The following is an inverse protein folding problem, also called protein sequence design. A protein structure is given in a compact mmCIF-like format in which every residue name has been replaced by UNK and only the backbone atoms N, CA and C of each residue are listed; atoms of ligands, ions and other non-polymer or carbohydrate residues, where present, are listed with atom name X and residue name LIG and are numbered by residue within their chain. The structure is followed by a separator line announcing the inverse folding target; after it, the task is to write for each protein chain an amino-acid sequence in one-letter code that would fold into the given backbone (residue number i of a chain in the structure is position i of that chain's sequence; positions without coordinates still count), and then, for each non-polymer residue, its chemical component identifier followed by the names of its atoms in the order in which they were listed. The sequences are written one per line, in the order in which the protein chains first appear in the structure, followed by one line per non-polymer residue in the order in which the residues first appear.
data_IF_119668218277
#
_entry.id   IF_119668218277
#
_cell.length_a   1.000
_cell.length_b   1.000
_cell.length_c   1.000
_cell.angle_alpha   90.00
_cell.angle_beta   90.00
_cell.angle_gamma   90.00
#
_symmetry.space_group_name_H-M   'P 1'
#
loop_
_entity.id
_entity.type
_entity.pdbx_description
1 polymer ?
#
# COMPACT_ATOMS: atom_id res chain seq x y z
N UNK A 1 52.97 31.52 3.28
CA UNK A 1 52.00 32.15 3.60
C UNK A 1 51.26 32.72 2.92
N UNK A 2 50.15 31.91 2.26
CA UNK A 2 49.11 33.00 1.40
C UNK A 2 48.01 31.42 1.42
N UNK A 3 47.23 32.46 2.30
CA UNK A 3 45.73 31.84 2.25
C UNK A 3 45.03 31.70 0.88
N UNK A 4 44.87 30.59 -0.01
CA UNK A 4 44.05 30.63 -1.20
C UNK A 4 42.11 30.59 -0.39
N UNK A 5 41.71 31.37 -0.45
CA UNK A 5 40.19 31.68 -0.82
C UNK A 5 39.67 30.57 -1.24
N UNK A 6 39.33 29.83 -1.18
CA UNK A 6 38.61 28.54 -1.41
C UNK A 6 37.01 29.33 -1.03
N UNK A 7 36.46 29.55 -1.71
CA UNK A 7 35.11 30.23 -1.82
C UNK A 7 33.96 29.14 -1.60
N UNK A 8 33.71 28.24 -1.09
CA UNK A 8 32.57 27.26 -0.31
C UNK A 8 31.49 28.70 -0.01
N UNK A 9 30.98 29.12 -1.46
CA UNK A 9 29.57 29.15 -1.91
C UNK A 9 29.11 28.17 -1.23
N UNK A 10 28.98 28.27 -0.17
CA UNK A 10 27.13 27.33 0.92
C UNK A 10 26.07 28.29 -0.25
N UNK A 11 25.84 27.71 -1.35
CA UNK A 11 24.71 27.68 -1.58
C UNK A 11 23.60 27.47 -0.37
N UNK A 12 23.52 28.09 0.57
CA UNK A 12 22.07 28.20 1.85
C UNK A 12 21.12 28.60 0.50
N UNK A 13 20.72 28.15 -0.53
CA UNK A 13 19.26 29.12 -0.88
C UNK A 13 18.30 28.54 0.16
N UNK A 14 18.15 30.02 0.84
CA UNK A 14 17.08 30.17 1.72
C UNK A 14 15.79 30.06 0.75
N UNK A 15 15.04 28.78 0.50
CA UNK A 15 13.84 28.38 -0.21
C UNK A 15 13.03 29.52 0.94
N UNK A 16 13.33 30.83 0.50
CA UNK A 16 12.26 31.69 0.79
C UNK A 16 10.92 31.51 0.07
N UNK A 17 10.02 30.16 0.54
CA UNK A 17 9.08 30.32 0.08
C UNK A 17 7.98 31.62 0.20
N UNK A 18 8.26 32.28 -0.88
CA UNK A 18 7.54 33.27 -1.79
C UNK A 18 6.45 32.11 -2.74
N UNK A 19 5.39 31.55 -1.85
CA UNK A 19 4.61 30.93 -2.43
C UNK A 19 3.68 31.38 -3.11
N UNK A 20 3.81 31.31 -4.63
CA UNK A 20 3.27 31.73 -5.54
C UNK A 20 1.59 30.94 -5.19
N UNK A 21 0.79 31.64 -4.42
CA UNK A 21 -0.85 30.99 -4.32
C UNK A 21 -1.49 31.31 -5.30
N UNK A 22 -1.64 30.30 -6.53
CA UNK A 22 -1.94 30.24 -7.33
C UNK A 22 -3.34 29.77 -6.68
N UNK A 23 -4.31 31.25 -7.24
CA UNK A 23 -5.47 31.28 -6.61
C UNK A 23 -6.40 30.19 -7.24
N UNK A 24 -5.84 28.56 -6.77
CA UNK A 24 -7.06 27.89 -7.70
C UNK A 24 -8.26 28.01 -7.66
N UNK A 25 -9.05 28.20 -8.43
CA UNK A 25 -10.27 28.40 -7.88
C UNK A 25 -11.20 27.29 -7.80
N UNK A 26 -11.26 26.51 -6.63
CA UNK A 26 -12.06 25.42 -6.78
C UNK A 26 -13.05 25.68 -7.45
N UNK A 27 -13.90 24.77 -8.21
CA UNK A 27 -14.73 25.60 -8.80
C UNK A 27 -15.60 24.62 -7.95
N UNK A 28 -16.89 24.93 -6.93
CA UNK A 28 -17.74 24.07 -5.99
C UNK A 28 -18.57 23.15 -7.05
N UNK A 29 -18.41 21.84 -7.73
CA UNK A 29 -19.42 20.98 -8.11
C UNK A 29 -19.97 20.21 -7.09
N UNK A 30 -21.18 20.63 -7.06
CA UNK A 30 -21.81 19.76 -5.78
C UNK A 30 -21.60 18.10 -6.05
N UNK A 31 -21.68 18.06 -4.98
CA UNK A 31 -20.61 16.22 -4.99
C UNK A 31 -21.93 15.75 -5.61
N UNK A 32 -21.84 14.97 -6.31
CA UNK A 32 -22.97 13.67 -7.29
C UNK A 32 -22.73 12.89 -6.04
N UNK A 33 -24.09 12.30 -5.63
CA UNK A 33 -24.92 11.24 -5.67
C UNK A 33 -23.61 10.12 -5.73
N UNK A 34 -22.62 9.41 -5.09
CA UNK A 34 -22.06 8.33 -5.55
C UNK A 34 -22.71 7.11 -4.90
N UNK A 35 -23.79 6.99 -5.42
CA UNK A 35 -24.44 5.64 -5.01
C UNK A 35 -23.36 4.46 -4.89
N UNK A 36 -23.20 3.95 -4.07
CA UNK A 36 -22.07 2.40 -4.00
C UNK A 36 -23.34 1.79 -4.25
N UNK A 37 -22.97 1.51 -4.81
CA UNK A 37 -23.69 -0.40 -5.69
C UNK A 37 -23.10 -1.29 -4.29
N UNK A 38 -23.61 -2.12 -3.37
CA UNK A 38 -23.10 -3.01 -3.00
C UNK A 38 -21.99 -4.10 -4.03
N UNK A 39 -20.67 -4.17 -3.94
CA UNK A 39 -20.01 -5.05 -4.55
C UNK A 39 -20.46 -6.49 -4.86
N UNK A 40 -20.43 -6.65 -6.06
CA UNK A 40 -20.77 -8.49 -6.17
C UNK A 40 -19.61 -9.21 -5.48
N UNK A 41 -20.27 -10.06 -4.87
CA UNK A 41 -20.03 -10.80 -3.57
C UNK A 41 -18.80 -12.07 -3.84
N UNK A 42 -18.50 -12.02 -5.72
CA UNK A 42 -17.34 -12.41 -6.07
C UNK A 42 -16.40 -11.49 -7.20
N UNK A 43 -15.28 -11.87 -6.76
CA UNK A 43 -14.10 -11.02 -7.13
C UNK A 43 -13.95 -11.72 -8.76
N UNK A 44 -13.39 -10.85 -9.87
CA UNK A 44 -13.06 -11.11 -10.83
C UNK A 44 -11.95 -11.38 -11.14
N UNK A 45 -11.06 -12.95 -10.94
CA UNK A 45 -9.91 -13.38 -11.47
C UNK A 45 -9.45 -12.70 -13.01
N UNK A 46 -8.46 -12.69 -12.11
CA UNK A 46 -7.49 -11.74 -13.51
C UNK A 46 -7.61 -10.39 -13.68
N UNK A 47 -8.79 -9.98 -12.87
CA UNK A 47 -8.88 -8.26 -12.47
C UNK A 47 -7.47 -7.52 -12.21
N UNK A 48 -7.15 -6.74 -13.20
CA UNK A 48 -5.57 -5.38 -12.56
C UNK A 48 -6.20 -4.19 -12.52
N UNK A 49 -5.93 -3.51 -11.43
CA UNK A 49 -5.82 -2.38 -11.10
C UNK A 49 -4.38 -1.61 -11.34
N UNK A 50 -4.08 -0.93 -12.45
CA UNK A 50 -2.86 -0.07 -12.39
C UNK A 50 -2.90 0.93 -12.36
N UNK A 51 -2.15 1.73 -11.04
CA UNK A 51 -2.07 3.32 -10.55
C UNK A 51 -0.83 3.68 -10.68
N UNK A 52 -0.60 4.60 -11.24
CA UNK A 52 1.03 5.64 -11.39
C UNK A 52 0.24 6.72 -10.56
N UNK A 53 1.90 6.77 -9.55
CA UNK A 53 2.19 7.96 -9.06
C UNK A 53 2.95 8.80 -9.83
N UNK A 54 2.44 9.96 -9.67
CA UNK A 54 3.71 11.68 -10.34
C UNK A 54 3.58 12.21 -9.45
N UNK A 55 4.58 13.02 -9.24
CA UNK A 55 5.22 14.36 -8.64
C UNK A 55 5.83 15.18 -9.70
N UNK A 56 4.88 16.70 -9.76
CA UNK A 56 5.43 17.69 -11.15
C UNK A 56 4.96 17.20 -12.35
N UNK A 57 4.10 16.43 -12.22
CA UNK A 57 4.03 16.00 -13.79
C UNK A 57 5.13 14.73 -14.39
N UNK A 58 6.06 14.50 -13.14
CA UNK A 58 6.90 13.55 -13.75
C UNK A 58 6.25 12.10 -12.95
N UNK A 59 6.56 10.76 -13.56
CA UNK A 59 5.98 9.61 -12.98
C UNK A 59 7.31 9.22 -12.26
N UNK A 60 7.02 9.20 -10.62
CA UNK A 60 7.57 8.69 -9.78
C UNK A 60 7.45 7.08 -9.10
N UNK A 61 6.22 6.62 -9.60
CA UNK A 61 5.95 4.86 -9.05
C UNK A 61 5.04 4.41 -9.94
N UNK A 62 4.88 2.87 -9.45
CA UNK A 62 3.53 2.67 -9.82
C UNK A 62 3.41 1.33 -8.97
N UNK A 63 2.36 1.51 -9.03
CA UNK A 63 1.41 0.22 -7.77
C UNK A 63 0.10 -0.11 -8.82
N UNK A 64 -0.02 -1.92 -8.95
CA UNK A 64 -0.59 -2.82 -9.33
C UNK A 64 -1.40 -3.46 -7.83
N UNK A 65 -2.45 -3.86 -8.38
CA UNK A 65 -3.68 -4.67 -7.54
C UNK A 65 -4.16 -5.73 -8.34
N UNK A 66 -3.91 -6.96 -7.59
CA UNK A 66 -4.55 -7.78 -9.03
C UNK A 66 -5.06 -9.03 -8.72
N UNK A 67 -6.03 -9.49 -8.54
CA UNK A 67 -6.78 -10.90 -8.32
C UNK A 67 -6.25 -12.11 -9.11
N UNK A 68 -5.53 -12.65 -8.74
CA UNK A 68 -4.96 -13.71 -9.48
C UNK A 68 -5.17 -14.49 -9.63
N UNK A 69 -5.57 -14.86 -8.63
CA UNK A 69 -6.49 -16.86 -8.86
C UNK A 69 -7.43 -17.13 -7.65
N UNK A 70 -8.18 -18.15 -7.45
CA UNK A 70 -8.57 -18.81 -6.51
C UNK A 70 -7.88 -20.13 -6.50
N UNK A 71 -8.00 -20.37 -5.17
CA UNK A 71 -6.95 -21.52 -4.61
C UNK A 71 -7.17 -22.05 -3.21
N UNK A 72 -7.01 -23.06 -2.97
CA UNK A 72 -6.79 -23.82 -1.70
C UNK A 72 -6.05 -23.07 -0.56
N UNK A 73 -6.29 -22.60 0.96
CA UNK A 73 -5.56 -22.33 1.62
C UNK A 73 -5.86 -22.47 3.20
N UNK A 74 -5.17 -23.26 3.90
CA UNK A 74 -6.07 -24.46 4.95
C UNK A 74 -7.17 -24.66 4.61
N UNK A 75 -7.25 -25.69 4.03
CA UNK A 75 -8.88 -26.25 3.54
C UNK A 75 -9.77 -25.24 3.18
N UNK A 76 -9.36 -24.04 3.05
CA UNK A 76 -10.30 -22.89 2.77
C UNK A 76 -10.56 -22.72 1.07
N UNK A 77 -11.33 -22.54 0.27
CA UNK A 77 -11.13 -21.39 -1.14
C UNK A 77 -11.11 -20.32 -0.83
N UNK A 78 -9.39 -19.38 -1.25
CA UNK A 78 -9.37 -18.39 -0.81
C UNK A 78 -9.03 -17.47 -2.37
N UNK A 79 -9.52 -16.32 -2.44
CA UNK A 79 -9.14 -15.41 -3.46
C UNK A 79 -7.55 -15.17 -3.05
N UNK A 80 -6.40 -15.26 -3.58
CA UNK A 80 -4.82 -14.22 -3.92
C UNK A 80 -5.16 -13.28 -4.15
N UNK A 81 -4.78 -12.20 -3.64
CA UNK A 81 -4.54 -10.40 -4.36
C UNK A 81 -3.28 -10.33 -3.73
N UNK A 82 -2.73 -9.85 -5.12
CA UNK A 82 -1.35 -9.64 -5.00
C UNK A 82 -1.42 -7.78 -4.73
N UNK A 83 -0.95 -6.99 -4.33
CA UNK A 83 -0.60 -6.06 -4.16
C UNK A 83 1.09 -5.59 -4.06
N UNK A 84 1.18 -4.96 -5.55
CA UNK A 84 2.68 -4.74 -5.77
C UNK A 84 3.23 -3.00 -5.89
N UNK A 85 3.91 -2.15 -5.16
CA UNK A 85 4.36 -0.73 -5.39
C UNK A 85 5.99 -0.48 -5.59
N UNK A 86 6.05 0.22 -6.29
CA UNK A 86 7.78 0.30 -6.65
C UNK A 86 7.91 1.42 -7.07
N UNK A 87 8.95 2.19 -6.31
CA UNK A 87 9.15 3.54 -7.27
C UNK A 87 9.96 3.42 -8.41
N UNK A 88 10.19 4.54 -9.26
CA UNK A 88 11.07 4.94 -10.71
C UNK A 88 12.27 5.90 -10.81
N UNK A 89 12.94 5.52 -11.62
CA UNK A 89 13.63 6.72 -12.36
C UNK A 89 14.48 7.09 -10.75
N UNK A 90 14.54 9.12 -11.12
CA UNK A 90 15.13 9.44 -9.73
C UNK A 90 14.43 9.22 -8.74
N UNK A 91 13.53 9.09 -8.02
CA UNK A 91 12.68 8.89 -7.07
C UNK A 91 13.16 7.40 -6.56
N UNK A 92 13.21 6.53 -7.23
CA UNK A 92 13.95 5.18 -6.39
C UNK A 92 15.34 5.36 -6.02
N UNK A 93 16.02 6.46 -6.47
CA UNK A 93 17.28 7.20 -5.92
C UNK A 93 17.40 7.50 -4.67
N UNK A 94 16.52 8.62 -5.13
CA UNK A 94 16.13 9.51 -3.35
C UNK A 94 15.21 8.78 -2.35
N UNK A 95 14.18 8.06 -2.60
CA UNK A 95 13.13 7.27 -1.70
C UNK A 95 12.77 5.62 -2.65
N UNK A 96 13.83 5.16 -2.53
CA UNK A 96 13.77 3.49 -2.73
C UNK A 96 12.57 2.69 -2.08
N UNK A 97 11.55 2.31 -2.65
CA UNK A 97 10.23 1.40 -2.76
C UNK A 97 10.38 0.10 -3.17
N UNK A 98 9.98 -1.08 -2.80
CA UNK A 98 9.62 -2.17 -3.30
C UNK A 98 9.04 -2.98 -2.52
N UNK A 99 7.49 -2.83 -3.00
CA UNK A 99 6.61 -3.43 -1.97
C UNK A 99 5.83 -4.59 -2.68
N UNK A 100 5.17 -5.69 -1.88
CA UNK A 100 5.24 -6.85 -2.43
C UNK A 100 3.93 -7.05 -1.02
N UNK A 101 2.74 -7.40 -1.40
CA UNK A 101 2.10 -7.53 -0.27
C UNK A 101 0.69 -8.63 -0.73
N UNK A 102 0.59 -9.85 -0.23
CA UNK A 102 -0.65 -10.84 -0.53
C UNK A 102 -1.44 -10.69 0.12
N UNK A 103 -2.52 -10.44 0.09
CA UNK A 103 -3.98 -10.87 0.84
C UNK A 103 -4.65 -11.80 0.52
N UNK A 104 -4.90 -13.12 1.12
CA UNK A 104 -6.02 -14.34 1.13
C UNK A 104 -7.20 -13.94 1.50
N UNK A 105 -8.60 -13.79 0.94
CA UNK A 105 -9.93 -13.94 1.21
C UNK A 105 -10.50 -14.90 0.91
N UNK A 106 -11.72 -15.61 1.94
CA UNK A 106 -12.16 -16.33 1.61
C UNK A 106 -13.64 -15.88 0.86
N UNK A 107 -13.50 -17.19 -0.50
CA UNK A 107 -14.17 -16.84 -1.86
C UNK A 107 -15.93 -16.08 -1.39
N UNK A 108 -16.68 -16.94 0.29
CA UNK A 108 -17.90 -16.43 0.61
C UNK A 108 -18.27 -14.83 1.44
N UNK A 109 -17.32 -15.34 2.27
CA UNK A 109 -17.83 -13.78 2.81
C UNK A 109 -16.34 -12.67 3.06
N UNK A 110 -15.63 -12.83 1.90
CA UNK A 110 -14.19 -11.85 1.84
C UNK A 110 -13.36 -11.26 3.34
N UNK A 111 -13.69 -12.50 4.27
CA UNK A 111 -12.69 -11.76 4.93
C UNK A 111 -11.52 -12.59 5.16
N UNK A 112 -10.58 -11.77 5.32
CA UNK A 112 -8.79 -12.01 5.15
C UNK A 112 -8.96 -13.75 5.94
N UNK A 113 -7.58 -14.67 5.60
CA UNK A 113 -7.43 -15.65 6.08
C UNK A 113 -5.84 -15.13 6.44
N UNK A 114 -5.34 -14.62 5.31
CA UNK A 114 -3.70 -14.24 5.81
C UNK A 114 -3.57 -13.21 4.99
N UNK A 115 -2.79 -12.11 5.67
CA UNK A 115 -1.95 -10.90 5.12
C UNK A 115 -0.85 -11.06 4.90
N UNK A 116 0.00 -10.91 3.78
CA UNK A 116 1.61 -11.36 4.08
C UNK A 116 2.02 -9.96 3.24
N UNK A 117 2.97 -9.44 3.93
CA UNK A 117 3.71 -8.56 3.86
C UNK A 117 5.58 -8.83 3.26
N UNK A 118 5.84 -8.06 2.28
CA UNK A 118 7.30 -7.58 1.84
C UNK A 118 7.55 -6.12 1.96
N UNK A 119 8.26 -5.43 2.70
CA UNK A 119 8.14 -4.04 2.65
C UNK A 119 9.83 -3.37 2.54
N UNK A 120 9.92 -3.30 1.16
CA UNK A 120 11.54 -2.34 1.16
C UNK A 120 11.44 -1.43 0.76
N UNK A 121 11.69 -0.18 1.85
CA UNK A 121 11.82 1.16 1.89
C UNK A 121 12.88 1.76 2.51
N UNK A 122 13.93 2.15 1.82
CA UNK A 122 15.00 2.21 1.91
C UNK A 122 15.24 1.56 2.81
N UNK A 123 15.86 2.49 3.98
CA UNK A 123 16.36 1.59 5.11
C UNK A 123 15.73 0.66 6.09
N UNK A 124 14.50 0.54 5.92
CA UNK A 124 13.28 0.04 6.51
C UNK A 124 13.03 -1.08 5.19
N UNK A 125 13.18 -2.35 6.33
CA UNK A 125 12.53 -3.73 5.55
C UNK A 125 11.83 -4.30 6.56
N UNK A 126 10.83 -5.10 6.08
CA UNK A 126 9.78 -5.74 6.73
C UNK A 126 9.05 -7.06 5.94
N UNK A 127 9.33 -7.81 6.97
CA UNK A 127 8.83 -9.33 6.28
C UNK A 127 8.21 -9.93 7.12
N UNK A 128 6.42 -9.96 6.96
CA UNK A 128 5.89 -10.26 8.05
C UNK A 128 4.39 -10.48 7.60
N UNK A 129 3.95 -11.57 8.39
CA UNK A 129 2.43 -11.88 7.95
C UNK A 129 1.45 -12.13 9.24
N UNK A 130 0.23 -11.89 8.98
CA UNK A 130 -0.67 -11.94 10.08
C UNK A 130 -1.89 -12.97 9.72
N UNK A 131 -2.00 -14.31 10.23
CA UNK A 131 -3.04 -15.19 10.14
C UNK A 131 -4.61 -14.67 11.31
N UNK A 132 -5.35 -14.41 10.61
CA UNK A 132 -6.86 -14.67 11.42
C UNK A 132 -7.99 -15.40 11.34
N UNK A 133 -7.73 -15.60 12.34
CA UNK A 133 -9.02 -17.04 13.10
C UNK A 133 -10.64 -16.42 13.38
N UNK A 134 -11.12 -15.70 12.34
CA UNK A 134 -11.98 -15.71 12.07
C UNK A 134 -13.40 -15.24 12.86
N UNK A 135 -13.16 -17.01 13.18
CA UNK A 135 -14.04 -18.22 14.40
C UNK A 135 -13.67 -17.77 15.86
N UNK A 136 -12.79 -17.68 16.11
CA UNK A 136 -12.29 -17.59 17.36
C UNK A 136 -12.00 -15.90 17.55
N UNK A 137 -11.94 -15.36 16.92
CA UNK A 137 -11.80 -13.52 16.93
C UNK A 137 -10.41 -13.43 17.43
N UNK A 138 -9.58 -13.95 16.37
CA UNK A 138 -8.14 -13.92 16.46
C UNK A 138 -7.28 -13.59 15.65
N UNK A 139 -6.11 -12.84 15.57
CA UNK A 139 -5.00 -12.51 14.54
C UNK A 139 -3.72 -13.27 15.17
N UNK A 140 -3.21 -13.70 14.48
CA UNK A 140 -1.82 -14.12 14.84
C UNK A 140 -0.44 -13.30 13.49
N UNK A 141 0.32 -12.38 14.66
CA UNK A 141 1.56 -11.95 13.78
C UNK A 141 2.69 -12.68 13.72
N UNK A 142 3.02 -12.97 12.77
CA UNK A 142 4.85 -13.19 12.58
C UNK A 142 5.87 -12.14 11.96
N UNK A 143 6.64 -12.02 12.56
CA UNK A 143 7.64 -11.02 11.88
C UNK A 143 8.76 -12.13 11.03
N UNK A 144 8.97 -12.40 10.11
CA UNK A 144 10.40 -13.29 9.64
C UNK A 144 11.71 -12.74 9.77
N UNK A 145 11.95 -11.74 10.02
CA UNK A 145 12.66 -11.08 9.85
C UNK A 145 13.60 -11.14 11.73
N UNK A 146 12.58 -10.90 12.47
CA UNK A 146 12.76 -10.32 13.89
C UNK A 146 12.20 -12.26 14.49
N UNK A 147 11.79 -12.66 14.35
CA UNK A 147 11.24 -13.65 14.32
C UNK A 147 10.42 -13.71 15.53
N UNK A 148 9.61 -12.47 15.77
CA UNK A 148 8.52 -12.09 16.54
C UNK A 148 7.39 -12.36 16.47
N UNK A 149 6.44 -13.00 17.32
CA UNK A 149 5.15 -13.35 17.44
C UNK A 149 4.47 -13.15 18.21
N UNK A 150 2.87 -12.14 17.94
CA UNK A 150 2.09 -11.62 18.70
C UNK A 150 0.65 -11.85 18.42
N UNK A 151 -0.22 -12.54 19.11
CA UNK A 151 -1.17 -12.27 19.19
C UNK A 151 -2.36 -11.27 19.34
N UNK A 152 -3.44 -11.26 18.98
CA UNK A 152 -4.54 -9.63 19.26
C UNK A 152 -6.04 -10.79 18.91
N UNK A 153 -6.54 -9.53 19.88
CA UNK A 153 -8.09 -10.12 20.07
C UNK A 153 -8.89 -9.15 18.91
N UNK A 154 -9.73 -9.56 18.21
CA UNK A 154 -10.49 -8.96 16.73
C UNK A 154 -11.74 -9.04 16.94
N UNK A 155 -12.36 -8.21 16.38
CA UNK A 155 -13.88 -8.16 16.63
C UNK A 155 -13.89 -9.18 14.83
N UNK A 156 -15.44 -9.29 15.17
CA UNK A 156 -15.88 -10.74 13.75
C UNK A 156 -16.21 -9.49 12.73
N UNK A 157 -15.07 -10.15 11.36
CA UNK A 157 -15.29 -9.38 10.06
C UNK A 157 -14.48 -8.74 9.95
N UNK A 158 -13.39 -8.38 10.80
CA UNK A 158 -12.16 -7.92 11.24
C UNK A 158 -11.63 -7.84 9.58
N UNK A 159 -10.92 -6.90 8.91
CA UNK A 159 -10.33 -6.50 7.68
C UNK A 159 -8.86 -6.15 7.67
N UNK A 160 -8.13 -6.52 6.57
CA UNK A 160 -6.63 -6.38 6.52
C UNK A 160 -6.65 -5.16 5.50
N UNK A 161 -5.70 -4.06 5.33
CA UNK A 161 -5.88 -3.28 4.24
C UNK A 161 -6.11 -3.55 3.05
N UNK A 162 -5.78 -4.66 2.84
CA UNK A 162 -5.88 -4.75 1.24
C UNK A 162 -7.46 -4.90 1.07
N UNK A 163 -7.99 -6.19 2.48
CA UNK A 163 -9.22 -6.80 1.69
C UNK A 163 -10.31 -5.31 1.96
N UNK A 164 -10.30 -4.22 2.83
CA UNK A 164 -10.88 -2.94 3.22
C UNK A 164 -10.84 -3.13 1.50
N UNK A 165 -10.21 -2.89 0.36
CA UNK A 165 -10.70 -2.10 -0.91
C UNK A 165 -11.60 -2.98 -1.86
N UNK A 166 -12.26 -4.37 -1.20
CA UNK A 166 -12.70 -5.23 -1.82
C UNK A 166 -14.05 -5.33 -0.84
N UNK A 167 -14.01 -4.61 0.23
CA UNK A 167 -15.51 -5.12 1.21
C UNK A 167 -16.15 -3.97 0.78
N UNK A 168 -16.98 -3.61 0.42
CA UNK A 168 -17.75 -2.50 0.29
C UNK A 168 -19.01 -2.87 0.28
#
# INVERSE_FOLDING_TARGET
MKLRKLSILVIVIFISGCGITSSYKIKEKKPEEIKITAPKPKLRVGEKLTYKAEWMGMDVGFAVLSVDEIMELNGREVYHISAKAETISFAAKLFPVEDEISAYLDTKELYPIRFDKKQKEGKKQKDEYVDFDQEKGKAFYTSRITNEKKEFNVPKGVQDPVSCIYYF
#
